data_IF_199690416745
#
_entry.id   IF_199690416745
#
_cell.length_a   1.000
_cell.length_b   1.000
_cell.length_c   1.000
_cell.angle_alpha   90.00
_cell.angle_beta   90.00
_cell.angle_gamma   90.00
#
_symmetry.space_group_name_H-M   'P 1'
#
loop_
_entity.id
_entity.type
_entity.pdbx_description
1 polymer ?
#
# COMPACT_ATOMS: atom_id res chain seq x y z
N UNK A 1 2.13 10.81 0.70
CA UNK A 1 2.86 11.52 1.88
C UNK A 1 0.87 12.22 1.95
N UNK A 2 0.85 13.02 0.95
CA UNK A 2 -0.44 14.43 1.20
C UNK A 2 -1.81 13.22 1.38
N UNK A 3 -1.85 12.48 1.08
CA UNK A 3 -2.99 11.54 1.80
C UNK A 3 -2.75 11.54 3.20
N UNK A 4 -1.70 11.28 3.15
CA UNK A 4 -1.73 10.35 4.90
C UNK A 4 -1.41 11.65 5.82
N UNK A 5 -1.00 12.92 5.38
CA UNK A 5 -1.08 14.27 6.04
C UNK A 5 -2.38 14.93 6.16
N UNK A 6 -2.91 14.34 5.37
CA UNK A 6 -4.41 15.13 5.65
C UNK A 6 -5.41 14.28 6.16
N UNK A 7 -5.01 12.73 6.00
CA UNK A 7 -6.24 12.07 6.42
C UNK A 7 -5.80 11.56 8.08
N UNK A 8 -4.80 12.46 9.00
CA UNK A 8 -4.26 12.97 10.01
C UNK A 8 -5.09 14.06 10.60
N UNK A 9 -5.67 14.73 9.48
CA UNK A 9 -6.47 15.78 10.17
C UNK A 9 -7.95 15.75 10.03
N UNK A 10 -8.14 14.55 9.78
CA UNK A 10 -9.60 13.55 9.52
C UNK A 10 -10.23 13.42 10.65
N UNK A 11 -11.71 12.66 10.69
CA UNK A 11 -11.80 12.33 11.91
C UNK A 11 -11.81 10.92 11.39
N UNK A 12 -11.31 10.26 12.69
CA UNK A 12 -10.79 8.88 12.82
C UNK A 12 -11.06 8.07 11.81
N UNK A 13 -12.73 7.71 11.61
CA UNK A 13 -12.98 6.72 10.62
C UNK A 13 -13.07 7.43 8.92
N UNK A 14 -13.04 8.68 9.02
CA UNK A 14 -12.68 9.11 7.56
C UNK A 14 -11.31 8.81 6.89
N UNK A 15 -10.38 9.93 8.05
CA UNK A 15 -8.72 9.20 7.50
C UNK A 15 -8.44 7.99 7.08
N UNK A 16 -8.70 7.23 7.89
CA UNK A 16 -8.68 5.66 7.71
C UNK A 16 -9.07 5.09 6.29
N UNK A 17 -10.63 5.49 6.10
CA UNK A 17 -10.62 5.45 4.63
C UNK A 17 -9.71 5.90 3.44
N UNK A 18 -9.71 7.24 3.77
CA UNK A 18 -8.68 8.06 2.77
C UNK A 18 -7.57 7.38 2.70
N UNK A 19 -7.10 6.72 3.56
CA UNK A 19 -5.10 6.39 3.32
C UNK A 19 -5.27 4.71 2.47
N UNK A 20 -6.28 4.37 1.82
CA UNK A 20 -6.20 3.49 0.99
C UNK A 20 -6.51 4.43 -0.47
N UNK A 21 -6.98 5.38 -0.52
CA UNK A 21 -7.24 6.18 -1.71
C UNK A 21 -6.17 6.01 -2.82
N UNK A 22 -4.85 6.68 -2.08
CA UNK A 22 -3.65 6.29 -2.92
C UNK A 22 -3.52 4.65 -3.40
N UNK A 23 -3.82 3.65 -2.94
CA UNK A 23 -3.48 2.37 -3.15
C UNK A 23 -4.67 1.94 -4.60
N UNK A 24 -6.05 2.33 -4.02
CA UNK A 24 -6.90 1.94 -5.07
C UNK A 24 -6.57 2.96 -6.45
N UNK A 25 -6.15 3.41 -6.07
CA UNK A 25 -5.79 5.14 -7.56
C UNK A 25 -5.07 3.98 -8.43
N UNK A 26 -3.87 3.57 -7.82
CA UNK A 26 -2.91 3.29 -8.27
C UNK A 26 -3.45 2.06 -8.87
N UNK A 27 -4.16 0.54 -8.54
CA UNK A 27 -4.79 -0.15 -8.77
C UNK A 27 -5.56 0.59 -10.60
N UNK A 28 -6.48 1.31 -10.58
CA UNK A 28 -7.34 1.67 -11.84
C UNK A 28 -5.93 1.99 -12.90
N UNK A 29 -5.07 3.04 -12.35
CA UNK A 29 -4.08 3.30 -13.51
C UNK A 29 -3.47 1.98 -13.99
N UNK A 30 -2.56 1.15 -13.10
CA UNK A 30 -1.35 0.25 -13.81
C UNK A 30 -2.59 -0.98 -14.26
N UNK A 31 -3.89 -1.32 -13.94
CA UNK A 31 -4.85 -1.70 -15.13
C UNK A 31 -5.25 -1.01 -16.39
N UNK A 32 -5.81 -0.24 -16.11
CA UNK A 32 -5.47 0.72 -17.47
C UNK A 32 -4.25 0.90 -18.50
N UNK A 33 -3.12 1.01 -17.72
CA UNK A 33 -1.92 0.77 -18.65
C UNK A 33 -1.84 -0.55 -19.31
N UNK A 34 -2.57 -1.66 -18.49
CA UNK A 34 -2.44 -2.81 -18.61
C UNK A 34 -2.83 -3.24 -19.84
N UNK A 35 -3.78 -3.01 -19.81
CA UNK A 35 -5.16 -2.76 -20.84
C UNK A 35 -4.32 -2.57 -22.60
N UNK A 36 -4.24 -1.04 -22.41
CA UNK A 36 -3.68 -0.09 -23.44
C UNK A 36 -2.72 -0.54 -23.89
N UNK A 37 -1.83 -1.36 -23.49
CA UNK A 37 0.03 -1.66 -23.70
C UNK A 37 -0.97 -3.46 -24.46
N UNK A 38 -1.27 -4.47 -23.93
CA UNK A 38 -1.88 -5.78 -24.02
C UNK A 38 -2.68 -5.70 -24.49
N UNK A 39 -3.98 -4.82 -24.75
CA UNK A 39 -5.32 -4.96 -25.04
C UNK A 39 -6.03 -6.20 -25.14
N UNK A 40 -5.46 -7.02 -23.67
CA UNK A 40 -6.82 -7.57 -23.30
C UNK A 40 -6.33 -7.87 -21.84
N UNK A 41 -7.10 -7.88 -20.88
CA UNK A 41 -7.40 -8.84 -19.58
C UNK A 41 -6.07 -9.44 -19.36
N UNK A 42 -5.54 -8.93 -17.94
CA UNK A 42 -4.51 -10.06 -17.24
C UNK A 42 -4.39 -11.40 -17.37
N UNK A 43 -4.04 -12.47 -17.15
CA UNK A 43 -4.10 -13.86 -17.55
C UNK A 43 -4.05 -14.08 -15.70
N UNK A 44 -4.26 -15.37 -15.57
CA UNK A 44 -4.41 -15.53 -14.07
C UNK A 44 -2.90 -15.21 -13.44
N UNK A 45 -1.70 -15.72 -13.87
CA UNK A 45 -0.47 -15.73 -13.84
C UNK A 45 -0.18 -13.99 -13.57
N UNK A 46 -0.56 -13.33 -14.68
CA UNK A 46 0.10 -12.15 -14.70
C UNK A 46 -0.83 -11.39 -13.68
N UNK A 47 -2.35 -11.77 -13.24
CA UNK A 47 -3.05 -10.89 -12.18
C UNK A 47 -2.28 -11.45 -11.19
N UNK A 48 -1.37 -13.00 -10.53
CA UNK A 48 -1.26 -12.93 -9.28
C UNK A 48 0.29 -12.12 -8.94
N UNK A 49 0.63 -11.76 -9.85
CA UNK A 49 2.49 -11.38 -10.03
C UNK A 49 2.05 -9.77 -9.48
N UNK A 50 0.51 -8.96 -10.21
CA UNK A 50 0.51 -7.83 -10.37
C UNK A 50 -0.12 -7.45 -8.93
N UNK A 51 -0.76 -8.84 -8.38
CA UNK A 51 -1.68 -8.74 -6.91
C UNK A 51 -0.46 -8.86 -6.02
N UNK A 52 1.07 -9.56 -6.01
CA UNK A 52 1.82 -9.68 -5.17
C UNK A 52 2.71 -8.67 -5.00
N UNK A 53 3.07 -7.21 -6.64
CA UNK A 53 3.76 -6.77 -6.56
C UNK A 53 2.98 -5.61 -5.66
N UNK A 54 1.96 -4.92 -5.70
CA UNK A 54 1.08 -4.38 -5.31
C UNK A 54 1.34 -4.50 -3.50
N UNK A 55 0.84 -6.03 -2.93
CA UNK A 55 1.12 -6.36 -1.75
C UNK A 55 2.93 -5.79 -1.31
N UNK A 56 3.93 -6.42 -2.13
CA UNK A 56 5.31 -6.06 -1.68
C UNK A 56 4.93 -4.63 -1.32
N UNK A 57 5.19 -4.10 -2.73
CA UNK A 57 4.86 -2.42 -2.51
C UNK A 57 4.41 -1.73 -1.66
N UNK A 58 3.34 -2.03 -1.20
CA UNK A 58 2.38 -1.83 0.10
C UNK A 58 3.05 -1.83 1.29
N UNK A 59 3.47 -3.46 1.38
CA UNK A 59 4.39 -3.72 2.95
C UNK A 59 5.55 -2.96 3.06
N UNK A 60 6.45 -2.71 1.88
CA UNK A 60 7.97 -1.76 1.79
C UNK A 60 8.04 -0.23 2.33
N UNK A 61 6.75 0.03 1.71
CA UNK A 61 6.35 1.17 1.83
C UNK A 61 6.01 1.74 2.88
N UNK A 62 5.39 0.93 3.94
CA UNK A 62 4.63 1.17 5.19
C UNK A 62 5.79 1.10 5.97
N UNK A 63 6.29 -0.29 6.09
CA UNK A 63 7.81 -0.73 6.93
C UNK A 63 8.52 0.29 6.81
N UNK A 64 9.15 1.26 6.14
CA UNK A 64 10.22 2.05 5.54
C UNK A 64 9.60 3.26 6.25
N UNK A 65 8.35 3.48 6.72
CA UNK A 65 8.24 4.59 7.01
C UNK A 65 7.57 4.57 8.22
N UNK A 66 7.45 3.12 8.98
CA UNK A 66 7.37 2.65 10.38
C UNK A 66 8.61 3.15 10.97
N UNK A 67 9.77 1.96 10.57
CA UNK A 67 10.74 2.15 10.59
C UNK A 67 11.66 3.40 10.70
N UNK A 68 11.49 4.47 9.75
CA UNK A 68 12.83 5.34 9.74
C UNK A 68 12.22 6.94 9.35
N UNK A 69 10.67 6.53 9.60
CA UNK A 69 9.59 7.90 9.91
C UNK A 69 9.99 8.75 11.24
N UNK A 70 10.36 8.12 12.29
CA UNK A 70 10.30 8.91 13.27
C UNK A 70 12.02 9.49 13.22
N UNK A 71 13.03 8.57 12.53
CA UNK A 71 14.01 9.39 12.45
C UNK A 71 14.43 10.72 11.82
N UNK A 72 13.36 10.31 10.44
CA UNK A 72 13.36 11.74 9.43
C UNK A 72 12.83 12.49 9.96
N UNK A 73 11.68 12.97 10.95
CA UNK A 73 11.19 14.05 11.61
C UNK A 73 11.91 14.47 12.76
N UNK A 74 13.09 13.56 13.36
CA UNK A 74 13.70 14.02 14.33
C UNK A 74 15.12 14.37 14.05
N UNK A 75 15.62 14.46 12.47
CA UNK A 75 17.06 14.55 12.47
C UNK A 75 17.57 15.92 12.96
N UNK A 76 16.84 16.96 13.63
CA UNK A 76 17.56 17.45 14.23
C UNK A 76 17.73 17.52 16.26
N UNK A 77 17.12 16.35 16.20
CA UNK A 77 17.76 16.30 18.04
C UNK A 77 19.10 15.68 17.99
N UNK A 78 19.62 16.01 19.16
CA UNK A 78 20.96 15.41 19.23
C UNK A 78 21.29 13.85 19.71
N UNK A 79 20.11 13.36 19.76
CA UNK A 79 20.15 11.91 20.22
C UNK A 79 19.30 10.60 19.11
N UNK A 80 19.24 11.36 17.96
CA UNK A 80 18.15 10.57 17.29
C UNK A 80 18.40 9.14 16.87
N UNK A 81 19.34 8.73 16.57
CA UNK A 81 20.39 7.59 16.62
C UNK A 81 20.30 6.69 17.54
N UNK A 82 20.02 6.93 18.83
CA UNK A 82 20.30 6.28 20.56
C UNK A 82 18.75 6.10 20.32
N UNK A 83 18.11 6.88 19.83
CA UNK A 83 16.77 6.82 20.32
C UNK A 83 15.86 6.12 19.39
N UNK A 84 16.10 6.30 17.77
CA UNK A 84 16.11 5.12 17.49
C UNK A 84 16.03 3.52 17.43
N UNK A 85 17.79 3.20 17.77
CA UNK A 85 18.13 1.88 17.86
C UNK A 85 17.46 1.06 19.43
N UNK A 86 17.55 2.35 20.42
CA UNK A 86 16.19 1.90 21.55
C UNK A 86 15.01 1.45 21.26
N UNK A 87 14.49 2.41 20.37
CA UNK A 87 12.78 1.48 19.53
C UNK A 87 13.35 0.46 18.68
N UNK A 88 14.14 0.45 18.05
CA UNK A 88 13.91 -0.80 17.01
C UNK A 88 14.80 -2.22 17.80
N UNK A 89 14.81 -2.25 19.23
CA UNK A 89 15.43 -3.34 19.82
C UNK A 89 13.85 -3.32 21.17
N UNK A 90 12.91 -2.40 21.06
CA UNK A 90 11.88 -3.02 21.42
C UNK A 90 11.13 -4.12 20.94
N UNK A 91 10.79 -4.81 21.32
CA UNK A 91 9.90 -5.96 20.81
C UNK A 91 8.30 -5.73 21.08
N UNK A 92 7.71 -4.68 21.34
CA UNK A 92 6.84 -4.62 21.26
C UNK A 92 6.41 -3.37 20.22
N UNK A 93 7.78 -2.56 20.47
CA UNK A 93 7.13 -1.86 19.24
C UNK A 93 7.32 -2.64 17.48
N UNK A 94 7.98 -3.58 17.45
CA UNK A 94 8.39 -4.03 16.51
C UNK A 94 6.93 -4.90 16.31
N UNK A 95 6.35 -5.52 17.10
CA UNK A 95 4.84 -5.77 16.85
C UNK A 95 3.52 -5.22 16.42
N UNK A 96 3.80 -3.95 17.39
CA UNK A 96 2.73 -2.68 16.96
C UNK A 96 2.77 -2.19 15.54
N UNK A 97 4.05 -2.01 15.07
CA UNK A 97 4.08 -1.66 14.16
C UNK A 97 4.29 -3.57 12.92
N UNK A 98 4.90 -4.13 13.03
CA UNK A 98 4.45 -5.22 11.61
C UNK A 98 3.04 -6.25 12.07
N UNK A 99 2.35 -6.11 13.00
CA UNK A 99 0.70 -6.65 13.27
C UNK A 99 0.11 -6.39 11.87
N UNK A 100 -0.49 -4.94 12.40
CA UNK A 100 -1.30 -4.17 11.51
C UNK A 100 -1.02 -4.16 10.37
N UNK A 101 0.62 -4.77 9.52
CA UNK A 101 0.76 -4.16 8.44
C UNK A 101 0.17 -5.80 7.99
N UNK A 102 0.66 -6.85 9.09
CA UNK A 102 0.56 -8.13 8.15
C UNK A 102 -0.73 -8.40 7.92
N UNK A 103 -2.26 -7.88 8.52
CA UNK A 103 -3.16 -7.55 8.67
C UNK A 103 -4.07 -7.28 7.45
N UNK A 104 -3.44 -6.03 7.34
CA UNK A 104 -3.54 -5.08 6.01
C UNK A 104 -3.07 -5.66 5.02
N UNK A 105 -2.60 -6.63 4.63
CA UNK A 105 -1.63 -7.15 3.59
C UNK A 105 -3.10 -8.02 3.02
N UNK A 106 -3.69 -8.90 4.22
CA UNK A 106 -4.53 -9.79 3.46
C UNK A 106 -5.59 -9.46 3.10
N UNK A 107 -6.96 -8.01 3.61
CA UNK A 107 -7.65 -7.59 2.24
C UNK A 107 -7.06 -6.70 1.35
N UNK A 108 -6.06 -6.07 1.34
CA UNK A 108 -5.54 -5.73 0.14
C UNK A 108 -5.16 -6.47 -0.94
N UNK A 109 -4.65 -7.45 -0.34
CA UNK A 109 -4.52 -8.80 -1.77
C UNK A 109 -5.64 -9.45 -2.30
N UNK A 110 -6.33 -9.56 -1.28
CA UNK A 110 -7.99 -10.11 -2.01
C UNK A 110 -8.70 -9.19 -3.17
N UNK A 111 -8.30 -7.65 -2.66
CA UNK A 111 -9.41 -6.60 -3.67
C UNK A 111 -8.40 -6.45 -4.82
N UNK A 112 -6.74 -6.45 -4.39
CA UNK A 112 -6.31 -5.96 -6.01
C UNK A 112 -6.65 -7.88 -7.07
N UNK A 113 -6.50 -8.86 -5.64
CA UNK A 113 -6.41 -10.21 -6.99
C UNK A 113 -8.03 -10.10 -7.47
N UNK A 114 -9.09 -9.89 -6.74
CA UNK A 114 -10.35 -9.53 -7.76
C UNK A 114 -10.73 -8.45 -8.17
N UNK A 115 -9.84 -7.12 -8.39
CA UNK A 115 -9.67 -6.45 -9.05
C UNK A 115 -9.09 -6.76 -10.60
N UNK A 116 -8.31 -7.14 -10.18
CA UNK A 116 -7.63 -7.64 -11.41
C UNK A 116 -8.28 -9.12 -12.51
N UNK A 117 -8.96 -9.28 -12.17
CA UNK A 117 -9.89 -10.57 -12.10
C UNK A 117 -11.01 -10.33 -13.14
N UNK A 118 -12.23 -10.46 -12.66
CA UNK A 118 -13.31 -9.89 -13.26
C UNK A 118 -13.87 -8.69 -13.76
N UNK A 119 -13.20 -7.41 -13.11
CA UNK A 119 -13.53 -6.04 -13.04
C UNK A 119 -12.13 -5.92 -14.05
N UNK A 120 -11.34 -6.40 -14.54
CA UNK A 120 -10.65 -6.67 -15.50
C UNK A 120 -11.14 -7.26 -16.94
N UNK A 121 -11.52 -7.83 -16.76
CA UNK A 121 -12.55 -8.37 -18.10
C UNK A 121 -13.61 -7.50 -18.50
N UNK A 122 -14.05 -6.84 -17.57
CA UNK A 122 -15.53 -6.31 -17.57
C UNK A 122 -14.62 -4.38 -17.93
N UNK A 123 -13.98 -4.23 -17.30
CA UNK A 123 -13.02 -3.02 -18.23
C UNK A 123 -12.29 -2.98 -19.83
N UNK A 124 -11.69 -4.31 -19.83
CA UNK A 124 -10.98 -4.58 -21.34
C UNK A 124 -12.11 -4.98 -22.44
N UNK A 125 -13.43 -5.71 -22.08
CA UNK A 125 -14.33 -5.50 -23.16
C UNK A 125 -15.06 -4.16 -23.14
N UNK A 126 -15.36 -3.35 -22.57
CA UNK A 126 -15.98 -1.83 -22.52
C UNK A 126 -14.44 -0.80 -23.25
N UNK A 127 -13.51 -1.60 -23.47
CA UNK A 127 -12.42 -0.24 -23.94
C UNK A 127 -12.07 -1.13 -25.48
N UNK A 128 -12.66 -2.05 -25.95
CA UNK A 128 -11.87 -3.05 -26.88
C UNK A 128 -12.97 -4.03 -27.89
N UNK A 129 -14.05 -3.90 -27.34
CA UNK A 129 -15.63 -4.47 -28.20
C UNK A 129 -16.52 -3.36 -27.80
#
# INVERSE_FOLDING_TARGET
MIFGVIAALLPLGVGIVFTAFPYLFAMIVVLFYFLKKNKRAPTPLERNKIALGFIIIFFLYNALYAVFGPVFFSMGEPEVWANWFKQMSNPQFLFAVFIPLLIYMIPLYLVTFWFYGKQAHRMSNKMFN
#
